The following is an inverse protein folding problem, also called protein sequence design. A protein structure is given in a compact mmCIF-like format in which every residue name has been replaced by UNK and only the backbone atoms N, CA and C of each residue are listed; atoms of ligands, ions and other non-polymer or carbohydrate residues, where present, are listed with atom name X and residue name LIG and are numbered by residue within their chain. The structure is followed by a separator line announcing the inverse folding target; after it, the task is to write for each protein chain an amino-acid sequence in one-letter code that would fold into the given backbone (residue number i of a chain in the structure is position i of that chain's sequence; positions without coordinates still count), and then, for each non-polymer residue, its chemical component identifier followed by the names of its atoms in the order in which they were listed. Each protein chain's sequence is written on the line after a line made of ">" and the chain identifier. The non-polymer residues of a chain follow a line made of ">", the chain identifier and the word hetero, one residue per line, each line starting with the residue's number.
data_IF_791744017750
#
_entry.id   IF_791744017750
#
_cell.length_a   1.000
_cell.length_b   1.000
_cell.length_c   1.000
_cell.angle_alpha   90.00
_cell.angle_beta   90.00
_cell.angle_gamma   90.00
#
_symmetry.space_group_name_H-M   'P 1'
#
loop_
_entity.id
_entity.type
_entity.pdbx_description
1 polymer ?
#
# COMPACT_ATOMS: atom_id res chain seq x y z
N UNK A 1 5.17 4.51 -21.63
CA UNK A 1 3.75 5.20 -21.23
C UNK A 1 4.05 6.74 -21.19
N UNK A 2 3.96 7.32 -22.24
CA UNK A 2 4.35 8.85 -22.07
C UNK A 2 3.50 9.39 -21.73
N UNK A 3 3.85 10.34 -21.04
CA UNK A 3 3.27 11.58 -20.03
C UNK A 3 2.26 12.55 -20.61
N UNK A 4 1.09 12.67 -19.76
CA UNK A 4 0.70 14.02 -20.27
C UNK A 4 0.70 14.87 -19.06
N UNK A 5 1.11 16.41 -19.40
CA UNK A 5 1.08 17.22 -19.11
C UNK A 5 0.17 17.54 -18.34
N UNK A 6 -1.14 17.12 -19.15
CA UNK A 6 -2.51 17.41 -18.24
C UNK A 6 -3.00 17.77 -17.39
N UNK A 7 -2.92 16.26 -16.63
CA UNK A 7 -3.25 15.82 -15.51
C UNK A 7 -2.45 16.61 -14.00
N UNK A 8 -1.42 16.85 -14.22
CA UNK A 8 -0.59 17.51 -13.14
C UNK A 8 -1.72 19.35 -13.05
N UNK A 9 -1.39 19.44 -14.34
CA UNK A 9 -2.16 21.06 -14.68
C UNK A 9 -3.74 20.99 -14.32
N UNK A 10 -4.16 19.88 -14.64
CA UNK A 10 -5.48 19.80 -14.03
C UNK A 10 -5.63 20.26 -12.93
N UNK A 11 -5.27 19.00 -11.79
CA UNK A 11 -4.91 19.21 -10.14
C UNK A 11 -4.27 20.43 -9.86
N UNK A 12 -3.51 21.18 -10.40
CA UNK A 12 -3.36 22.48 -9.59
C UNK A 12 -4.24 23.70 -9.82
N UNK A 13 -5.08 23.27 -11.70
CA UNK A 13 -5.83 24.11 -11.38
C UNK A 13 -7.18 24.00 -10.61
N UNK A 14 -7.86 22.37 -10.33
CA UNK A 14 -8.69 21.89 -9.30
C UNK A 14 -8.45 22.89 -7.74
N UNK A 15 -7.20 22.53 -7.85
CA UNK A 15 -6.54 23.24 -6.49
C UNK A 15 -6.93 25.19 -6.20
N UNK A 16 -6.60 25.49 -7.27
CA UNK A 16 -6.39 27.11 -7.36
C UNK A 16 -8.41 27.55 -7.55
N UNK A 17 -8.92 26.48 -7.89
CA UNK A 17 -10.22 27.02 -8.14
C UNK A 17 -10.95 26.48 -6.22
N UNK A 18 -10.63 25.43 -5.65
CA UNK A 18 -11.12 24.82 -4.42
C UNK A 18 -10.70 25.51 -3.40
N UNK A 19 -9.44 25.81 -3.25
CA UNK A 19 -8.57 26.43 -2.46
C UNK A 19 -8.49 28.73 -2.47
N UNK A 20 -8.88 28.77 -3.50
CA UNK A 20 -8.77 30.40 -4.38
C UNK A 20 -7.29 30.78 -4.14
N UNK A 21 -6.08 29.80 -4.74
CA UNK A 21 -5.03 29.86 -5.07
C UNK A 21 -4.71 31.03 -5.84
N UNK A 22 -3.72 32.12 -5.35
CA UNK A 22 -3.25 33.09 -6.66
C UNK A 22 -2.57 32.45 -7.85
N UNK A 23 -2.41 32.48 -9.15
CA UNK A 23 -1.30 32.74 -9.92
C UNK A 23 -0.31 33.60 -9.79
N UNK A 24 0.44 33.46 -9.96
CA UNK A 24 1.58 33.57 -10.46
C UNK A 24 2.04 34.74 -12.06
N UNK A 25 2.84 35.16 -12.35
CA UNK A 25 2.91 36.32 -13.84
C UNK A 25 3.59 35.17 -15.11
N UNK A 26 3.50 34.00 -14.23
CA UNK A 26 4.23 33.13 -15.16
C UNK A 26 2.71 31.95 -15.77
N UNK A 27 1.66 32.16 -15.21
CA UNK A 27 0.87 31.60 -14.83
C UNK A 27 0.42 30.17 -13.86
N UNK A 28 1.26 29.90 -13.30
CA UNK A 28 1.45 28.83 -12.27
C UNK A 28 0.83 28.90 -10.95
N UNK A 29 0.26 28.16 -10.22
CA UNK A 29 -0.24 28.40 -9.08
C UNK A 29 0.45 28.59 -7.88
N UNK A 30 0.09 29.58 -6.81
CA UNK A 30 0.93 29.29 -5.93
C UNK A 30 0.35 29.01 -4.98
N UNK A 31 1.15 28.04 -4.38
CA UNK A 31 0.59 27.11 -2.85
C UNK A 31 -0.43 25.83 -3.01
N UNK A 32 -0.30 25.63 -4.42
CA UNK A 32 -0.71 24.32 -4.80
C UNK A 32 0.02 23.01 -4.22
N UNK A 33 -0.40 22.23 -3.79
CA UNK A 33 0.25 20.83 -3.03
C UNK A 33 0.12 19.91 -3.92
N UNK A 34 1.58 18.79 -3.64
CA UNK A 34 1.65 17.70 -4.44
C UNK A 34 1.07 16.74 -2.97
N UNK A 35 0.70 15.43 -3.58
CA UNK A 35 0.45 14.23 -2.82
C UNK A 35 1.67 14.02 -1.87
N UNK A 36 1.33 13.67 -0.75
CA UNK A 36 2.74 13.16 -0.25
C UNK A 36 2.72 11.53 -0.25
N UNK A 37 4.11 11.56 -0.72
CA UNK A 37 4.25 10.17 -0.77
C UNK A 37 4.86 9.17 -0.38
N UNK A 38 5.55 9.84 1.07
CA UNK A 38 5.80 9.33 1.58
C UNK A 38 5.63 8.27 3.07
N UNK A 39 5.29 7.20 2.89
CA UNK A 39 4.51 6.06 3.65
C UNK A 39 6.02 4.82 3.92
N UNK A 40 6.70 5.14 3.69
CA UNK A 40 8.20 4.36 3.85
C UNK A 40 7.98 3.00 4.49
N UNK A 41 6.85 2.53 5.28
CA UNK A 41 7.26 1.84 6.50
C UNK A 41 5.87 1.03 7.23
N UNK A 42 4.90 1.42 7.06
CA UNK A 42 4.05 0.39 7.71
C UNK A 42 3.33 -0.76 7.70
N UNK A 43 2.68 -0.53 6.23
CA UNK A 43 1.98 -1.48 5.57
C UNK A 43 3.19 -2.57 4.98
N UNK A 44 4.33 -2.50 4.20
CA UNK A 44 5.31 -3.15 3.58
C UNK A 44 5.95 -3.91 4.96
N UNK A 45 6.24 -3.37 6.16
CA UNK A 45 6.46 -4.53 6.90
C UNK A 45 5.46 -5.60 7.76
N UNK A 46 4.33 -5.06 7.51
CA UNK A 46 3.64 -5.94 8.03
C UNK A 46 3.09 -6.88 6.94
N UNK A 47 3.45 -6.62 5.97
CA UNK A 47 3.38 -7.40 4.51
C UNK A 47 4.38 -8.95 4.67
N UNK A 48 5.90 -7.83 4.89
CA UNK A 48 6.85 -9.01 4.90
C UNK A 48 6.66 -9.74 6.06
N UNK A 49 6.34 -9.68 6.91
CA UNK A 49 6.28 -10.35 8.32
C UNK A 49 4.83 -11.44 7.95
N UNK A 50 3.68 -10.60 7.68
CA UNK A 50 2.56 -11.79 7.43
C UNK A 50 3.04 -12.88 6.22
N UNK A 51 3.62 -12.92 5.02
CA UNK A 51 4.42 -13.25 4.15
C UNK A 51 5.80 -14.30 4.62
N UNK A 52 6.12 -14.06 5.34
CA UNK A 52 7.06 -15.07 6.13
C UNK A 52 6.43 -16.11 7.37
N UNK A 53 5.28 -15.43 7.58
CA UNK A 53 4.86 -16.06 8.70
C UNK A 53 4.11 -17.54 8.04
N UNK A 54 3.92 -16.69 6.73
CA UNK A 54 2.59 -18.03 5.85
C UNK A 54 3.34 -19.18 5.07
N UNK A 55 4.40 -18.20 4.97
CA UNK A 55 6.04 -19.49 4.05
C UNK A 55 6.63 -20.44 5.31
N UNK A 56 6.58 -19.82 6.64
CA UNK A 56 7.11 -20.64 7.64
C UNK A 56 6.16 -21.91 8.23
N UNK A 57 4.73 -21.73 7.96
CA UNK A 57 3.49 -21.89 8.59
C UNK A 57 3.74 -23.56 9.09
N UNK A 58 4.12 -24.58 8.47
CA UNK A 58 4.57 -25.28 8.73
C UNK A 58 5.46 -26.04 9.84
N UNK A 59 6.71 -24.66 10.03
CA UNK A 59 8.05 -24.98 10.82
C UNK A 59 7.35 -24.36 12.07
N UNK A 60 6.29 -23.15 12.34
CA UNK A 60 5.93 -22.48 13.52
C UNK A 60 4.78 -23.42 14.08
N UNK A 61 4.06 -24.46 13.05
CA UNK A 61 2.71 -25.30 13.25
C UNK A 61 3.87 -26.82 14.25
N UNK A 62 4.89 -27.47 14.03
CA UNK A 62 6.01 -27.92 14.27
C UNK A 62 6.25 -27.86 15.63
N UNK A 63 6.76 -26.17 15.91
CA UNK A 63 7.54 -25.71 17.32
C UNK A 63 6.75 -25.44 18.24
N UNK A 64 5.40 -25.70 17.70
CA UNK A 64 3.76 -25.68 18.74
C UNK A 64 3.79 -27.27 19.02
N UNK A 65 4.42 -28.06 19.00
CA UNK A 65 4.52 -29.52 18.94
C UNK A 65 5.71 -30.23 20.45
N UNK A 66 6.70 -29.51 20.06
CA UNK A 66 7.57 -29.74 20.40
C UNK A 66 7.41 -29.68 22.39
N UNK A 67 7.45 -30.56 22.98
CA UNK A 67 7.34 -31.07 24.43
C UNK A 67 7.72 -29.71 25.29
N UNK A 68 9.06 -29.57 24.74
CA UNK A 68 9.38 -28.56 25.92
C UNK A 68 9.08 -27.14 25.42
N UNK A 69 7.79 -26.76 25.02
CA UNK A 69 7.28 -25.69 24.97
C UNK A 69 5.95 -25.63 24.21
N UNK A 70 5.58 -26.65 24.18
CA UNK A 70 4.07 -27.28 24.55
C UNK A 70 3.11 -26.66 25.57
N UNK A 71 3.73 -26.34 26.47
CA UNK A 71 2.59 -25.95 27.65
C UNK A 71 2.72 -24.59 28.02
N UNK A 72 3.69 -23.91 27.30
CA UNK A 72 3.91 -22.24 27.27
C UNK A 72 3.39 -21.95 25.72
N UNK A 73 3.40 -22.81 24.79
CA UNK A 73 3.28 -22.13 23.29
C UNK A 73 1.74 -22.44 22.41
N UNK A 74 0.95 -23.23 23.10
CA UNK A 74 -0.29 -24.04 22.64
C UNK A 74 -1.42 -22.98 22.41
N UNK A 75 -1.05 -21.93 23.45
CA UNK A 75 -2.29 -21.02 23.72
C UNK A 75 -2.40 -19.88 22.23
N UNK A 76 -1.17 -19.91 21.74
CA UNK A 76 -0.50 -19.81 20.78
C UNK A 76 -0.92 -20.07 19.18
N UNK A 77 -1.28 -20.92 19.61
CA UNK A 77 -1.32 -22.15 18.01
C UNK A 77 -2.61 -21.08 17.13
N UNK A 78 -2.53 -21.05 15.78
CA UNK A 78 -3.17 -20.62 15.03
C UNK A 78 -3.89 -21.65 14.44
N UNK A 79 -5.66 -20.90 14.41
CA UNK A 79 -6.40 -22.13 13.57
C UNK A 79 -6.07 -22.09 12.24
N UNK A 80 -6.78 -23.17 11.62
CA UNK A 80 -6.57 -22.83 9.97
C UNK A 80 -7.40 -21.94 9.59
N UNK A 81 -8.81 -21.24 10.22
CA UNK A 81 -9.43 -20.26 10.04
C UNK A 81 -8.44 -19.07 10.45
N UNK A 82 -7.82 -18.74 11.51
CA UNK A 82 -6.69 -18.03 11.44
C UNK A 82 -5.62 -18.04 10.60
N UNK A 83 -5.03 -18.92 9.96
CA UNK A 83 -4.31 -18.45 8.69
C UNK A 83 -4.68 -17.97 7.79
N UNK A 84 -5.94 -18.79 7.50
CA UNK A 84 -7.10 -17.91 6.20
C UNK A 84 -7.24 -16.73 6.69
N UNK A 85 -7.45 -15.94 7.37
CA UNK A 85 -7.42 -14.33 7.90
C UNK A 85 -5.87 -13.71 7.47
N UNK A 86 -4.75 -14.39 8.11
CA UNK A 86 -3.56 -13.82 7.54
C UNK A 86 -3.18 -14.06 6.56
N UNK A 87 -3.14 -15.17 5.75
CA UNK A 87 -3.15 -15.06 3.89
C UNK A 87 -4.61 -13.62 3.60
N UNK A 88 -5.30 -13.48 3.90
CA UNK A 88 -6.67 -12.30 3.26
C UNK A 88 -5.85 -11.24 3.41
N UNK A 89 -5.32 -10.99 4.42
CA UNK A 89 -4.51 -9.36 5.00
C UNK A 89 -3.64 -9.32 4.58
N UNK A 90 -2.52 -10.51 4.38
CA UNK A 90 -1.33 -10.37 3.28
C UNK A 90 -1.62 -10.18 1.60
N UNK A 91 -2.74 -10.65 1.18
CA UNK A 91 -3.33 -10.16 0.00
C UNK A 91 -3.69 -9.11 -0.33
N UNK A 92 -4.75 -8.56 0.85
CA UNK A 92 -4.60 -6.92 0.64
C UNK A 92 -3.31 -6.03 0.69
N UNK A 93 -2.58 -6.54 1.46
CA UNK A 93 -1.13 -5.36 1.55
C UNK A 93 -0.20 -5.62 0.97
N UNK A 94 -0.18 -6.54 -0.06
CA UNK A 94 0.11 -7.19 -1.36
C UNK A 94 0.04 -6.05 -2.64
N UNK A 95 -1.63 -5.98 -2.54
CA UNK A 95 -1.88 -4.63 -3.46
C UNK A 95 -1.16 -3.54 -3.13
N UNK A 96 -1.33 -3.32 -1.87
CA UNK A 96 -1.09 -1.94 -1.22
C UNK A 96 0.47 -1.99 -1.70
N UNK A 97 1.81 -3.02 -1.23
CA UNK A 97 2.99 -3.19 -1.11
C UNK A 97 3.38 -2.65 -2.62
N UNK A 98 2.94 -3.11 -3.82
CA UNK A 98 3.56 -3.23 -5.10
C UNK A 98 2.62 -1.47 -5.75
N UNK A 99 1.44 -0.71 -4.79
CA UNK A 99 1.50 0.40 -5.68
C UNK A 99 2.70 1.72 -4.84
N UNK A 100 2.99 1.15 -3.27
CA UNK A 100 3.99 1.58 -2.84
C UNK A 100 5.73 1.87 -3.63
N UNK A 101 5.61 0.95 -4.02
CA UNK A 101 7.25 -0.01 -4.80
C UNK A 101 6.91 1.44 -6.11
N UNK A 102 6.02 1.33 -6.86
CA UNK A 102 5.49 1.88 -8.24
C UNK A 102 5.43 3.23 -7.67
N UNK A 103 5.51 3.74 -6.76
CA UNK A 103 5.70 5.86 -6.36
C UNK A 103 7.17 6.06 -5.57
N UNK A 104 7.45 4.51 -4.66
CA UNK A 104 9.17 4.32 -4.71
C UNK A 104 10.11 4.57 -5.67
N UNK A 105 10.14 3.82 -6.44
CA UNK A 105 10.84 4.32 -8.12
C UNK A 105 11.19 4.98 -8.92
N UNK A 106 10.60 5.78 -8.69
CA UNK A 106 10.30 7.79 -9.14
C UNK A 106 10.97 8.04 -8.11
N UNK A 107 12.24 8.78 -8.68
CA UNK A 107 13.04 10.17 -8.15
C UNK A 107 12.44 11.12 -7.89
N UNK A 108 11.19 11.39 -8.85
CA UNK A 108 10.29 13.05 -9.02
C UNK A 108 9.38 12.86 -8.47
N UNK A 109 8.71 13.60 -7.47
CA UNK A 109 7.13 13.37 -7.02
C UNK A 109 6.80 13.98 -8.54
N UNK A 110 5.82 12.49 -9.05
CA UNK A 110 5.21 13.22 -10.24
C UNK A 110 4.01 12.71 -9.86
N UNK A 111 3.01 14.06 -10.03
CA UNK A 111 1.71 13.52 -9.68
C UNK A 111 0.83 12.79 -10.39
N UNK A 112 1.26 12.00 -11.93
CA UNK A 112 0.93 11.92 -13.21
C UNK A 112 0.91 9.93 -12.65
N UNK A 113 1.70 9.76 -11.69
CA UNK A 113 1.81 8.29 -11.44
C UNK A 113 1.18 8.02 -9.85
N UNK A 114 1.03 9.03 -9.64
CA UNK A 114 -0.41 9.09 -7.97
C UNK A 114 -1.50 8.23 -8.19
N UNK A 115 -2.12 8.90 -9.38
CA UNK A 115 -3.25 8.67 -9.95
C UNK A 115 -3.38 7.58 -9.68
N UNK A 116 -2.83 6.34 -10.85
CA UNK A 116 -2.33 5.22 -11.57
C UNK A 116 -2.41 4.41 -10.29
N UNK A 117 -1.12 4.63 -9.86
CA UNK A 117 -0.71 4.13 -8.54
C UNK A 117 -1.66 4.05 -7.09
N UNK A 118 -2.62 5.19 -7.32
CA UNK A 118 -4.30 5.16 -6.34
C UNK A 118 -5.01 4.09 -6.63
N UNK A 119 -5.17 4.27 -7.89
CA UNK A 119 -6.47 3.41 -8.92
C UNK A 119 -6.07 2.06 -9.02
N UNK A 120 -5.18 1.94 -9.08
CA UNK A 120 -5.06 0.13 -9.27
C UNK A 120 -5.12 -0.81 -8.12
N UNK A 121 -4.45 -0.10 -7.19
CA UNK A 121 -4.37 -0.85 -5.49
C UNK A 121 -6.07 -0.62 -5.58
N UNK A 122 -6.57 0.49 -5.92
CA UNK A 122 -8.71 0.18 -5.65
C UNK A 122 -9.06 -0.70 -5.95
N UNK A 123 -8.74 -0.77 -7.78
CA UNK A 123 -10.01 -1.76 -8.41
C UNK A 123 -9.51 -3.06 -8.12
N UNK A 124 -7.96 -3.72 -7.60
CA UNK A 124 -7.68 -4.61 -6.98
C UNK A 124 -8.22 -4.97 -6.11
N UNK A 125 -8.33 -4.19 -4.94
CA UNK A 125 -9.29 -4.58 -3.88
C UNK A 125 -10.81 -4.86 -4.42
N UNK A 126 -11.56 -3.94 -4.98
CA UNK A 126 -13.16 -4.23 -5.52
C UNK A 126 -13.02 -5.58 -5.76
N UNK A 127 -11.69 -6.14 -6.94
CA UNK A 127 -12.18 -7.54 -7.57
C UNK A 127 -11.62 -8.48 -6.26
N UNK A 128 -10.77 -8.38 -5.22
CA UNK A 128 -10.51 -8.76 -4.02
C UNK A 128 -12.06 -8.99 -3.03
N UNK A 129 -12.61 -8.17 -2.39
CA UNK A 129 -14.10 -8.10 -2.65
C UNK A 129 -15.30 -8.95 -2.92
N UNK A 130 -15.05 -9.17 -4.18
CA UNK A 130 -16.27 -10.04 -5.05
C UNK A 130 -16.00 -11.41 -5.66
N UNK A 131 -14.65 -11.57 -5.28
CA UNK A 131 -14.21 -13.35 -5.43
C UNK A 131 -14.59 -13.57 -3.69
#
# INVERSE_FOLDING_TARGET
>A
LRSSPSRREAFHTAQALRRNLQRDTAGEVIGALELVLDVRTRWSSTFAMLSRALLLRSSLEAVLLLPEHEDKLARFKISAAGWSRIQQIADVLQIAHKGQQMLSAESHPTLYMAIPALESPMAAWEKLQSG
#
